data_IF_984322270113
#
_entry.id   IF_984322270113
#
_cell.length_a   1.000
_cell.length_b   1.000
_cell.length_c   1.000
_cell.angle_alpha   90.00
_cell.angle_beta   90.00
_cell.angle_gamma   90.00
#
_symmetry.space_group_name_H-M   'P 1'
#
loop_
_entity.id
_entity.type
_entity.pdbx_description
1 polymer ?
#
# COMPACT_ATOMS: atom_id res chain seq x y z
N UNK A 1 6.96 10.10 4.16
CA UNK A 1 8.06 9.09 4.25
C UNK A 1 8.05 8.21 5.31
N UNK A 2 8.46 8.42 6.28
CA UNK A 2 8.60 7.49 7.52
C UNK A 2 7.26 6.96 8.16
N UNK A 3 6.42 7.93 7.76
CA UNK A 3 5.29 7.80 8.72
C UNK A 3 3.87 6.70 7.90
N UNK A 4 4.76 6.59 6.32
CA UNK A 4 3.97 5.29 5.51
C UNK A 4 4.39 3.85 5.69
N UNK A 5 5.74 4.43 6.06
CA UNK A 5 6.58 2.74 6.90
C UNK A 5 6.07 2.51 7.74
N UNK A 6 5.47 3.38 8.92
CA UNK A 6 5.24 2.95 10.12
C UNK A 6 3.81 2.65 10.27
N UNK A 7 2.56 3.18 8.91
CA UNK A 7 1.67 2.43 8.89
C UNK A 7 1.50 1.36 7.95
N UNK A 8 2.38 1.27 7.26
CA UNK A 8 2.81 0.06 6.37
C UNK A 8 2.98 -1.01 7.26
N UNK A 9 4.11 -1.21 8.43
CA UNK A 9 4.25 -2.26 9.09
C UNK A 9 2.95 -2.07 10.48
N UNK A 10 2.05 -1.15 10.89
CA UNK A 10 1.59 -1.32 11.70
C UNK A 10 0.39 -2.29 11.39
N UNK A 11 0.04 -1.91 10.01
CA UNK A 11 -1.22 -2.43 9.73
C UNK A 11 -0.90 -3.76 8.99
N UNK A 12 -1.74 -5.01 9.35
CA UNK A 12 -1.39 -6.01 8.72
C UNK A 12 -3.17 -6.60 8.69
N UNK A 13 -3.57 -5.82 7.05
CA UNK A 13 -4.55 -6.41 6.54
C UNK A 13 -5.01 -7.73 6.35
N UNK A 14 -6.11 -8.65 6.92
CA UNK A 14 -6.24 -9.43 6.57
C UNK A 14 -4.59 -10.67 6.62
N UNK A 15 -4.19 -10.68 8.02
CA UNK A 15 -2.94 -11.08 8.27
C UNK A 15 -2.09 -11.46 6.88
N UNK A 16 -1.81 -10.27 6.01
CA UNK A 16 -1.05 -10.37 5.33
C UNK A 16 0.57 -9.86 5.97
N UNK A 17 1.81 -10.02 5.52
CA UNK A 17 2.96 -9.81 6.16
C UNK A 17 3.27 -8.85 5.17
N UNK A 18 3.04 -7.58 5.17
CA UNK A 18 4.31 -6.68 4.73
C UNK A 18 5.71 -6.83 4.44
N UNK A 19 6.26 -6.73 3.72
CA UNK A 19 7.90 -6.44 3.36
C UNK A 19 7.95 -5.28 2.54
N UNK A 20 8.33 -4.47 2.92
CA UNK A 20 9.31 -3.19 1.91
C UNK A 20 10.76 -4.15 1.09
N UNK A 21 10.17 -3.82 -0.35
CA UNK A 21 11.20 -4.88 -1.25
C UNK A 21 12.16 -3.69 -2.04
N UNK A 22 11.27 -2.28 -2.09
CA UNK A 22 11.91 -1.02 -2.58
C UNK A 22 11.73 0.12 -1.87
N UNK A 23 13.08 1.15 -1.38
CA UNK A 23 12.51 2.73 -1.11
C UNK A 23 13.90 3.09 -2.01
N UNK A 24 13.12 3.89 -3.16
CA UNK A 24 13.55 5.11 -3.45
C UNK A 24 13.34 6.61 -3.74
N UNK A 25 13.60 7.55 -3.47
CA UNK A 25 13.14 8.51 -3.08
C UNK A 25 12.02 8.96 -2.50
N UNK A 26 11.23 9.41 -3.86
CA UNK A 26 9.17 9.51 -3.39
C UNK A 26 8.76 7.92 -4.00
N UNK A 27 9.43 6.95 -3.80
CA UNK A 27 8.59 5.78 -4.50
C UNK A 27 8.72 4.80 -3.10
N UNK A 28 7.79 3.99 -2.74
CA UNK A 28 7.91 2.78 -2.24
C UNK A 28 7.08 1.65 -2.81
N UNK A 29 7.85 0.24 -2.67
CA UNK A 29 6.94 -1.00 -2.83
C UNK A 29 7.32 -1.99 -2.07
N UNK A 30 5.60 -2.14 -1.49
CA UNK A 30 6.01 -3.62 -0.96
C UNK A 30 5.22 -4.75 -0.82
N UNK A 31 5.66 -5.84 -1.25
CA UNK A 31 5.02 -6.97 -0.79
C UNK A 31 4.41 -7.54 0.07
N UNK A 32 3.01 -7.70 -0.07
CA UNK A 32 1.91 -8.46 1.10
C UNK A 32 1.76 -10.06 0.58
N UNK A 33 2.37 -10.60 1.44
CA UNK A 33 2.19 -12.07 1.57
C UNK A 33 0.89 -12.69 2.42
N UNK A 34 0.76 -13.93 1.81
CA UNK A 34 -0.72 -14.50 2.48
C UNK A 34 -0.34 -15.52 2.91
N UNK A 35 0.07 -15.79 4.63
CA UNK A 35 0.74 -17.23 4.63
C UNK A 35 -0.16 -18.46 4.43
N UNK A 36 -1.39 -18.14 4.37
CA UNK A 36 -2.57 -19.03 4.51
C UNK A 36 -2.64 -19.51 2.88
N UNK A 37 -2.87 -18.76 2.28
CA UNK A 37 -3.60 -18.89 0.95
C UNK A 37 -2.14 -18.76 -0.11
N UNK A 38 -0.67 -18.64 0.35
CA UNK A 38 0.39 -18.69 -0.53
C UNK A 38 0.73 -16.96 -1.37
N UNK A 39 -0.42 -16.13 -1.54
CA UNK A 39 -0.71 -15.26 -2.58
C UNK A 39 0.38 -14.42 -1.81
N UNK A 40 0.69 -13.55 -3.66
CA UNK A 40 1.47 -12.38 -3.15
C UNK A 40 0.71 -11.27 -3.59
N UNK A 41 0.77 -10.04 -2.96
CA UNK A 41 0.00 -8.52 -3.63
C UNK A 41 1.29 -7.84 -3.90
N UNK A 42 1.71 -6.63 -4.70
CA UNK A 42 2.32 -5.66 -5.01
C UNK A 42 1.33 -4.20 -4.61
N UNK A 43 2.41 -3.81 -3.71
CA UNK A 43 1.15 -2.14 -3.49
C UNK A 43 2.56 -1.27 -3.32
N UNK A 44 2.35 -0.41 -4.57
CA UNK A 44 3.56 0.77 -4.49
C UNK A 44 2.85 2.17 -4.60
N UNK A 45 3.44 2.92 -3.67
CA UNK A 45 3.30 3.92 -3.24
C UNK A 45 4.42 5.03 -3.95
N UNK A 46 3.72 6.11 -4.58
CA UNK A 46 4.63 7.31 -4.97
C UNK A 46 4.30 8.80 -4.72
N UNK A 47 4.71 9.43 -3.92
CA UNK A 47 4.49 10.78 -3.56
C UNK A 47 5.41 11.58 -4.92
N UNK A 48 4.28 12.48 -4.94
CA UNK A 48 4.87 13.59 -6.43
C UNK A 48 5.95 14.19 -5.77
N UNK A 49 7.20 14.71 -6.07
CA UNK A 49 8.24 15.93 -6.23
C UNK A 49 7.52 17.36 -5.97
N UNK A 50 7.73 17.64 -5.04
CA UNK A 50 7.15 19.31 -4.47
C UNK A 50 5.77 19.52 -4.37
N UNK A 51 4.62 17.92 -3.90
CA UNK A 51 3.72 18.04 -3.10
C UNK A 51 3.61 16.69 -2.48
N UNK A 52 4.11 17.58 -1.03
CA UNK A 52 4.52 15.98 -0.21
C UNK A 52 3.08 15.77 0.50
N UNK A 53 1.76 16.41 -0.18
CA UNK A 53 0.58 16.57 0.82
C UNK A 53 0.00 15.40 -0.25
N UNK A 54 0.00 14.80 -1.63
CA UNK A 54 -0.66 13.76 -2.47
C UNK A 54 0.34 12.36 -2.69
N UNK A 55 -0.46 11.48 -2.25
CA UNK A 55 0.37 9.81 -2.86
C UNK A 55 -0.59 9.34 -3.87
N UNK A 56 0.14 8.72 -4.53
CA UNK A 56 -0.37 7.74 -5.38
C UNK A 56 -0.45 6.17 -5.27
N UNK A 57 -1.41 5.02 -5.57
CA UNK A 57 -0.93 3.67 -5.33
C UNK A 57 -1.56 3.26 -6.62
N UNK A 58 -0.51 2.22 -6.17
CA UNK A 58 -1.35 0.88 -7.35
C UNK A 58 -1.37 -0.30 -6.51
N UNK A 59 -2.27 -1.10 -6.66
CA UNK A 59 -1.81 -2.61 -6.12
C UNK A 59 -2.87 -3.60 -6.94
N UNK A 60 -1.60 -4.62 -7.11
CA UNK A 60 -1.47 -5.77 -8.17
C UNK A 60 -1.39 -7.61 -7.61
N UNK A 61 -2.02 -8.39 -7.54
CA UNK A 61 -1.72 -9.65 -7.17
C UNK A 61 -1.03 -10.21 -8.58
N UNK A 62 -0.08 -11.29 -7.39
CA UNK A 62 1.36 -11.45 -8.91
C UNK A 62 0.48 -13.07 -9.21
N UNK A 63 -0.53 -13.73 -8.63
CA UNK A 63 -1.43 -15.10 -8.78
C UNK A 63 -2.79 -14.37 -8.83
N UNK A 64 -3.57 -14.77 -10.24
CA UNK A 64 -4.87 -14.76 -10.34
C UNK A 64 -5.76 -13.59 -10.39
N UNK A 65 -6.60 -13.65 -11.06
CA UNK A 65 -7.89 -12.43 -10.74
C UNK A 65 -8.74 -13.08 -10.09
N UNK A 66 -8.64 -13.41 -9.08
CA UNK A 66 -9.67 -13.57 -8.33
C UNK A 66 -9.70 -12.73 -7.01
N UNK A 67 -11.13 -12.13 -7.68
CA UNK A 67 -11.87 -10.67 -6.91
C UNK A 67 -12.42 -11.06 -5.21
N UNK A 68 -11.51 -11.39 -4.43
CA UNK A 68 -11.61 -11.30 -3.13
C UNK A 68 -11.70 -9.89 -2.56
N UNK A 69 -11.86 -9.37 -3.06
CA UNK A 69 -11.94 -7.96 -2.70
C UNK A 69 -10.52 -7.31 -1.61
N UNK A 70 -9.70 -8.11 -1.88
CA UNK A 70 -8.59 -7.93 -0.77
C UNK A 70 -7.73 -7.19 -1.35
N UNK A 71 -7.11 -6.49 -2.15
CA UNK A 71 -6.56 -5.22 -2.73
C UNK A 71 -6.91 -4.10 -2.65
N UNK A 72 -8.42 -4.15 -2.86
CA UNK A 72 -9.11 -2.83 -2.50
C UNK A 72 -9.42 -2.57 -1.20
N UNK A 73 -9.88 -3.46 -0.44
CA UNK A 73 -9.72 -3.44 0.87
C UNK A 73 -8.57 -3.31 1.68
N UNK A 74 -6.95 -3.53 1.47
CA UNK A 74 -5.97 -2.94 1.64
C UNK A 74 -5.95 -1.73 1.33
N UNK A 75 -5.85 -1.18 0.32
CA UNK A 75 -5.66 -0.03 -0.35
C UNK A 75 -6.65 1.33 0.33
N UNK A 76 -7.91 0.70 0.96
CA UNK A 76 -9.24 1.13 1.79
C UNK A 76 -7.83 1.60 3.32
N UNK A 77 -8.08 0.62 3.77
CA UNK A 77 -7.21 0.78 5.10
C UNK A 77 -6.04 1.42 5.20
N UNK A 78 -4.86 1.42 4.01
CA UNK A 78 -3.83 2.36 3.94
C UNK A 78 -4.33 3.71 3.70
N UNK A 79 -5.28 4.00 2.82
CA UNK A 79 -5.60 5.45 2.54
C UNK A 79 -5.72 5.84 3.64
N UNK A 80 -7.23 5.20 4.60
CA UNK A 80 -7.42 6.01 5.68
C UNK A 80 -6.83 5.81 6.93
N UNK A 81 -5.30 5.37 7.24
CA UNK A 81 -4.46 5.30 8.18
C UNK A 81 -3.71 6.71 7.45
N UNK A 82 -3.25 7.04 6.42
CA UNK A 82 -2.47 7.71 6.19
C UNK A 82 -3.28 9.34 5.83
N UNK A 83 -4.38 9.16 5.85
CA UNK A 83 -5.55 10.69 5.78
C UNK A 83 -5.30 10.90 7.64
N UNK A 84 -5.45 10.00 8.04
CA UNK A 84 -4.80 10.25 9.94
C UNK A 84 -3.51 11.08 10.18
N UNK A 85 -2.72 10.86 9.19
CA UNK A 85 -1.39 11.75 9.01
C UNK A 85 -1.20 12.61 8.49
N UNK A 86 -2.33 13.20 7.42
CA UNK A 86 -2.56 14.27 6.97
C UNK A 86 -2.09 14.31 5.68
N UNK A 87 -2.00 13.09 4.95
CA UNK A 87 -2.04 12.57 3.43
C UNK A 87 -3.32 12.30 2.85
N UNK A 88 -3.36 13.38 1.69
CA UNK A 88 -4.10 12.59 0.97
C UNK A 88 -3.62 12.05 -0.41
N UNK A 89 -5.04 11.46 -0.76
CA UNK A 89 -4.92 10.55 -1.79
C UNK A 89 -4.96 11.40 -3.08
N UNK A 90 -4.14 11.00 -3.98
CA UNK A 90 -4.65 11.58 -5.53
C UNK A 90 -5.93 11.28 -5.51
N UNK A 91 -6.95 12.34 -6.34
CA UNK A 91 -8.41 12.20 -6.39
C UNK A 91 -8.40 10.85 -8.01
N UNK A 92 -9.05 9.82 -7.19
CA UNK A 92 -8.95 8.95 -8.42
C UNK A 92 -10.31 9.15 -9.11
N UNK A 93 -9.63 9.36 -10.33
CA UNK A 93 -10.27 9.78 -11.49
C UNK A 93 -11.60 8.46 -11.84
#
# INVERSE_FOLDING_TARGET
>A
MEELLDVIRSTKPEKFTPKIVERDGDYVHVEYSSPILGLVDDVEFWFRPGDNSIVEYRSASRLGNFDFDYNRKRIKILRLELEKNGWASAESF
#
